data_IF_536922258168
#
_entry.id   IF_536922258168
#
_cell.length_a   1.000
_cell.length_b   1.000
_cell.length_c   1.000
_cell.angle_alpha   90.00
_cell.angle_beta   90.00
_cell.angle_gamma   90.00
#
_symmetry.space_group_name_H-M   'P 1'
#
loop_
_entity.id
_entity.type
_entity.pdbx_description
1 polymer ?
#
# COMPACT_ATOMS: atom_id res chain seq x y z
N UNK A 1 27.45 1.14 -41.01
CA UNK A 1 27.47 1.52 -39.54
C UNK A 1 26.04 1.34 -39.35
N UNK A 2 25.48 0.23 -38.80
CA UNK A 2 23.62 0.21 -38.42
C UNK A 2 23.82 0.79 -36.82
N UNK A 3 23.54 1.96 -36.65
CA UNK A 3 23.06 2.82 -35.68
C UNK A 3 21.90 1.57 -34.75
N UNK A 4 22.03 0.70 -34.11
CA UNK A 4 21.10 -0.23 -32.91
C UNK A 4 21.06 1.09 -32.41
N UNK A 5 19.24 1.71 -32.70
CA UNK A 5 18.58 2.56 -31.93
C UNK A 5 18.39 1.69 -30.61
N UNK A 6 18.44 1.84 -29.52
CA UNK A 6 18.24 1.32 -28.32
C UNK A 6 16.48 0.83 -28.46
N UNK A 7 16.71 -0.40 -28.18
CA UNK A 7 15.27 -1.24 -28.31
C UNK A 7 14.51 -0.86 -26.86
N UNK A 8 13.08 -0.35 -27.34
CA UNK A 8 12.31 0.67 -25.74
C UNK A 8 12.47 -0.43 -24.63
N UNK A 9 13.17 -0.06 -23.22
CA UNK A 9 13.06 -0.98 -22.49
C UNK A 9 11.45 -1.69 -22.36
N UNK A 10 11.57 -3.18 -22.12
CA UNK A 10 10.07 -3.78 -22.17
C UNK A 10 9.91 -4.10 -20.74
N UNK A 11 8.08 -3.60 -20.69
CA UNK A 11 7.91 -4.26 -19.26
C UNK A 11 8.34 -5.86 -18.70
N UNK A 12 8.86 -5.56 -17.44
CA UNK A 12 8.98 -6.62 -16.71
C UNK A 12 8.02 -7.26 -15.66
N UNK A 13 8.08 -8.74 -16.31
CA UNK A 13 6.94 -9.47 -15.44
C UNK A 13 7.28 -10.42 -14.63
N UNK A 14 7.77 -9.64 -13.40
CA UNK A 14 8.33 -10.68 -12.21
C UNK A 14 7.81 -12.17 -11.73
N UNK A 15 6.41 -12.31 -11.82
CA UNK A 15 5.33 -13.08 -11.47
C UNK A 15 5.19 -14.24 -12.46
N UNK A 16 5.77 -13.76 -13.81
CA UNK A 16 5.70 -15.14 -15.03
C UNK A 16 6.42 -16.04 -14.68
N UNK A 17 7.81 -15.70 -14.03
CA UNK A 17 8.41 -17.09 -13.58
C UNK A 17 9.06 -16.87 -11.85
N UNK A 18 8.44 -17.33 -11.20
CA UNK A 18 8.62 -16.75 -9.67
C UNK A 18 10.56 -17.73 -8.96
N UNK A 19 10.82 -19.04 -10.17
CA UNK A 19 11.85 -19.03 -9.32
C UNK A 19 13.22 -18.35 -9.87
N UNK A 20 12.88 -17.56 -11.21
CA UNK A 20 13.89 -16.87 -11.77
C UNK A 20 13.90 -15.15 -11.03
N UNK A 21 13.11 -15.08 -10.35
CA UNK A 21 12.94 -13.64 -9.93
C UNK A 21 14.04 -13.07 -8.94
N UNK A 22 14.43 -14.35 -7.98
CA UNK A 22 15.37 -14.02 -6.93
C UNK A 22 16.46 -13.77 -7.95
N UNK A 23 16.77 -14.09 -8.78
CA UNK A 23 18.16 -13.89 -10.58
C UNK A 23 18.14 -12.61 -10.39
N UNK A 24 16.91 -11.95 -10.84
CA UNK A 24 16.91 -10.85 -11.69
C UNK A 24 16.43 -9.88 -10.76
N UNK A 25 16.92 -8.51 -11.26
CA UNK A 25 16.75 -6.86 -10.48
C UNK A 25 15.31 -6.92 -10.66
N UNK A 26 14.54 -6.88 -9.40
CA UNK A 26 13.03 -6.47 -9.02
C UNK A 26 12.40 -5.61 -10.30
N UNK A 27 12.69 -4.24 -10.46
CA UNK A 27 12.52 -3.59 -10.92
C UNK A 27 12.77 -3.50 -12.58
N UNK A 28 13.71 -4.09 -13.11
CA UNK A 28 14.21 -4.09 -14.61
C UNK A 28 14.13 -5.02 -15.16
N UNK A 29 14.30 -6.46 -14.58
CA UNK A 29 14.34 -7.65 -14.65
C UNK A 29 15.60 -8.24 -15.34
N UNK A 30 16.69 -6.95 -15.41
CA UNK A 30 18.17 -7.37 -15.73
C UNK A 30 19.07 -8.39 -14.79
N UNK A 31 19.60 -9.87 -15.30
CA UNK A 31 19.86 -10.61 -14.22
C UNK A 31 20.93 -9.85 -12.78
N UNK A 32 21.23 -10.14 -12.25
CA UNK A 32 21.99 -9.66 -10.58
C UNK A 32 23.20 -10.44 -11.23
N UNK A 33 24.10 -9.93 -10.90
CA UNK A 33 25.80 -10.50 -10.74
C UNK A 33 25.89 -11.06 -9.78
N UNK A 34 25.57 -10.62 -8.21
CA UNK A 34 25.51 -11.63 -7.03
C UNK A 34 23.96 -11.73 -6.35
N UNK A 35 23.45 -12.88 -5.94
CA UNK A 35 22.75 -13.05 -4.33
C UNK A 35 22.88 -11.91 -3.49
N UNK A 36 23.74 -11.25 -3.33
CA UNK A 36 23.95 -10.14 -2.40
C UNK A 36 23.57 -8.77 -3.19
N UNK A 37 22.99 -8.73 -4.12
CA UNK A 37 22.25 -7.49 -4.98
C UNK A 37 20.90 -7.38 -4.29
N UNK A 38 20.89 -6.90 -3.42
CA UNK A 38 19.52 -6.47 -2.84
C UNK A 38 18.89 -5.40 -1.70
N UNK A 39 18.10 -4.80 -1.65
CA UNK A 39 17.82 -4.12 -1.14
C UNK A 39 16.88 -4.33 0.24
N UNK A 40 16.75 -3.25 1.33
CA UNK A 40 15.79 -3.52 2.36
C UNK A 40 14.62 -3.18 1.54
N UNK A 41 13.58 -4.27 1.95
CA UNK A 41 11.71 -3.32 1.52
C UNK A 41 11.18 -2.31 2.58
N UNK A 42 11.72 -1.91 3.99
CA UNK A 42 11.39 -0.79 4.78
C UNK A 42 12.98 0.18 4.66
N UNK A 43 12.91 0.96 4.32
CA UNK A 43 14.31 1.85 4.04
C UNK A 43 14.88 2.00 5.10
N UNK A 44 16.25 2.37 5.28
CA UNK A 44 16.93 2.19 6.24
C UNK A 44 16.88 3.69 7.19
N UNK A 45 16.50 4.55 6.70
CA UNK A 45 16.54 5.77 7.15
C UNK A 45 15.12 5.72 8.36
N UNK A 46 14.18 4.83 7.87
CA UNK A 46 12.99 4.85 9.01
C UNK A 46 13.44 3.61 9.71
N UNK A 47 13.95 2.67 9.27
CA UNK A 47 14.30 1.23 10.32
C UNK A 47 15.39 1.81 11.37
N UNK A 48 16.22 3.22 10.88
CA UNK A 48 17.13 3.73 11.90
C UNK A 48 16.51 4.81 12.99
N UNK A 49 15.07 5.76 12.23
CA UNK A 49 14.64 6.67 13.09
C UNK A 49 13.77 6.07 14.13
N UNK A 50 12.82 4.72 13.43
CA UNK A 50 11.92 3.91 14.47
C UNK A 50 12.25 2.86 15.25
N UNK A 51 13.66 2.58 15.18
CA UNK A 51 14.23 0.84 16.05
C UNK A 51 13.76 -0.23 15.41
N UNK A 52 13.19 0.06 14.17
CA UNK A 52 12.76 -1.56 13.53
C UNK A 52 13.50 -2.40 13.07
N UNK A 53 14.97 -2.07 13.01
CA UNK A 53 15.70 -3.11 12.28
C UNK A 53 15.43 -4.97 12.85
N UNK A 54 15.60 -4.63 14.00
CA UNK A 54 15.42 -6.14 14.92
C UNK A 54 13.86 -6.16 15.31
N UNK A 55 13.10 -5.94 15.44
CA UNK A 55 11.60 -5.50 15.95
C UNK A 55 11.19 -6.81 14.56
N UNK A 56 10.56 -8.11 15.61
CA UNK A 56 9.65 -8.85 14.68
C UNK A 56 8.65 -8.17 13.91
N UNK A 57 8.57 -8.89 12.72
CA UNK A 57 7.71 -8.39 11.25
C UNK A 57 7.16 -9.77 10.95
N UNK A 58 5.74 -9.96 11.58
CA UNK A 58 4.56 -11.22 11.37
C UNK A 58 4.41 -11.63 9.45
N UNK A 59 4.77 -12.74 8.99
CA UNK A 59 4.17 -13.01 7.66
C UNK A 59 2.76 -13.12 7.85
N UNK A 60 2.33 -13.41 6.77
CA UNK A 60 0.49 -14.20 6.24
C UNK A 60 0.57 -15.53 7.00
N UNK A 61 1.92 -16.19 6.41
CA UNK A 61 1.79 -17.76 6.91
C UNK A 61 1.95 -17.93 8.31
N UNK A 62 1.69 -16.57 9.42
CA UNK A 62 2.58 -16.90 10.49
C UNK A 62 3.71 -16.66 11.12
N UNK A 63 5.20 -17.29 9.79
CA UNK A 63 5.99 -16.74 10.66
C UNK A 63 6.33 -15.52 10.70
N UNK A 64 7.42 -15.82 11.52
CA UNK A 64 8.59 -13.92 12.16
C UNK A 64 9.25 -13.89 11.60
N UNK A 65 10.10 -12.90 11.06
CA UNK A 65 11.07 -12.49 10.52
C UNK A 65 11.51 -10.71 11.29
N UNK A 66 12.35 -10.45 10.92
CA UNK A 66 12.52 -8.92 11.34
C UNK A 66 12.43 -7.92 9.88
N UNK A 67 12.43 -6.58 10.52
CA UNK A 67 11.88 -5.48 9.32
C UNK A 67 13.62 -5.99 8.19
N UNK A 68 14.63 -6.12 8.99
CA UNK A 68 16.01 -6.12 8.43
C UNK A 68 15.76 -7.03 7.03
N UNK A 69 15.14 -8.17 7.88
CA UNK A 69 15.28 -9.67 6.64
C UNK A 69 14.80 -9.30 5.71
N UNK A 70 13.98 -8.89 5.46
CA UNK A 70 12.88 -7.97 4.31
C UNK A 70 13.65 -7.81 3.31
N UNK A 71 13.94 -8.03 2.05
CA UNK A 71 14.76 -7.53 1.29
C UNK A 71 14.07 -7.88 -0.64
N UNK A 72 14.25 -6.93 -1.10
CA UNK A 72 14.43 -6.84 -2.63
C UNK A 72 15.81 -7.56 -3.59
N UNK A 73 15.37 -8.20 -4.78
CA UNK A 73 17.15 -8.20 -5.60
C UNK A 73 16.82 -6.99 -5.92
N UNK A 74 17.84 -6.10 -6.37
CA UNK A 74 17.92 -5.52 -7.04
C UNK A 74 19.61 -4.99 -7.10
N UNK A 75 19.53 -4.67 -9.12
CA UNK A 75 20.88 -4.22 -8.92
C UNK A 75 21.28 -3.04 -8.42
N UNK A 76 22.90 -3.24 -8.37
CA UNK A 76 23.39 -1.61 -7.90
C UNK A 76 23.19 -0.42 -9.11
N UNK A 77 22.61 -0.59 -10.26
CA UNK A 77 22.43 0.12 -11.30
C UNK A 77 21.21 0.69 -11.15
N UNK A 78 20.03 -0.32 -10.74
CA UNK A 78 18.80 0.04 -10.37
C UNK A 78 18.23 0.97 -9.44
N UNK A 79 18.45 0.63 -8.39
CA UNK A 79 19.19 1.14 -6.91
C UNK A 79 19.27 2.35 -7.35
N UNK A 80 20.81 2.93 -7.47
CA UNK A 80 21.06 4.58 -7.43
C UNK A 80 20.53 4.91 -8.51
N UNK A 81 20.21 4.83 -9.75
CA UNK A 81 19.35 5.30 -10.78
C UNK A 81 18.13 6.01 -10.21
N UNK A 82 17.32 5.02 -9.78
CA UNK A 82 15.70 5.14 -9.13
C UNK A 82 14.75 4.66 -8.01
N UNK A 83 16.02 4.06 -6.78
CA UNK A 83 15.44 3.69 -5.61
C UNK A 83 16.04 4.81 -4.83
N UNK A 84 17.14 5.00 -5.11
CA UNK A 84 17.93 5.77 -3.70
C UNK A 84 17.39 7.69 -4.38
N UNK A 85 16.88 8.35 -5.40
CA UNK A 85 16.28 9.26 -5.71
C UNK A 85 14.68 9.05 -5.16
N UNK A 86 14.12 7.95 -5.80
CA UNK A 86 12.38 7.62 -4.75
C UNK A 86 12.91 8.16 -3.15
N UNK A 87 13.72 7.41 -2.38
CA UNK A 87 13.99 7.20 -0.99
C UNK A 87 14.52 8.58 -0.46
N UNK A 88 15.17 9.47 -1.15
CA UNK A 88 15.89 10.72 -0.46
C UNK A 88 14.58 11.98 -0.78
N UNK A 89 14.01 11.84 -1.73
CA UNK A 89 12.52 12.87 -2.45
C UNK A 89 11.76 12.32 -0.54
N UNK A 90 11.37 11.66 -0.84
CA UNK A 90 10.56 10.91 0.36
C UNK A 90 10.75 11.31 1.58
N UNK A 91 12.42 10.78 1.97
CA UNK A 91 12.75 10.95 3.43
C UNK A 91 12.98 12.41 3.98
N UNK A 92 12.91 13.67 2.90
CA UNK A 92 13.29 14.75 3.14
C UNK A 92 11.66 15.36 3.52
N UNK A 93 10.96 14.94 2.83
CA UNK A 93 9.40 15.06 3.44
C UNK A 93 8.75 14.66 4.26
N UNK A 94 8.88 13.47 4.84
CA UNK A 94 8.85 12.95 5.99
C UNK A 94 9.46 13.20 6.98
N UNK A 95 10.62 14.05 6.89
CA UNK A 95 11.53 14.32 8.13
C UNK A 95 10.50 15.47 8.61
N UNK A 96 9.99 16.58 7.56
CA UNK A 96 9.82 17.96 7.74
C UNK A 96 8.55 17.48 8.70
N UNK A 97 7.28 16.35 7.73
CA UNK A 97 5.65 16.03 8.19
C UNK A 97 4.76 16.94 7.37
N UNK A 98 3.85 16.48 7.56
CA UNK A 98 2.54 16.44 6.94
C UNK A 98 2.81 17.95 5.67
N UNK A 99 3.24 19.15 5.75
CA UNK A 99 3.24 20.33 5.28
C UNK A 99 3.66 19.98 3.87
N UNK A 100 5.53 19.24 4.07
CA UNK A 100 6.00 18.88 3.26
C UNK A 100 5.48 17.70 2.52
N UNK A 101 4.57 16.58 3.14
CA UNK A 101 4.32 15.27 2.24
C UNK A 101 3.11 15.91 1.32
N UNK A 102 2.30 17.01 1.97
CA UNK A 102 1.20 17.41 1.13
C UNK A 102 1.48 18.03 -0.20
N UNK A 103 2.73 18.57 -0.34
CA UNK A 103 3.46 19.29 -1.33
C UNK A 103 4.25 18.16 -2.22
N UNK A 104 4.61 17.24 -2.27
CA UNK A 104 4.90 15.85 -2.28
C UNK A 104 4.14 15.43 -3.77
N UNK A 105 4.68 15.34 -5.21
CA UNK A 105 3.59 14.52 -6.05
C UNK A 105 3.26 13.24 -5.89
N UNK A 106 1.96 13.03 -5.85
CA UNK A 106 1.42 11.73 -5.21
C UNK A 106 1.79 10.04 -6.29
N UNK A 107 2.24 10.63 -7.58
CA UNK A 107 2.80 9.38 -8.17
C UNK A 107 3.89 8.64 -7.15
N UNK A 108 5.23 9.35 -6.71
CA UNK A 108 6.34 9.57 -5.82
C UNK A 108 5.44 8.98 -3.95
N UNK A 109 4.72 8.91 -4.28
CA UNK A 109 4.00 8.48 -2.80
C UNK A 109 3.36 7.16 -3.22
N UNK A 110 2.88 7.15 -4.30
CA UNK A 110 2.41 5.86 -4.96
C UNK A 110 3.80 4.52 -5.64
N UNK A 111 4.40 5.50 -6.05
CA UNK A 111 5.64 4.41 -5.78
C UNK A 111 6.53 4.21 -5.13
N UNK A 112 6.53 4.79 -3.96
CA UNK A 112 7.19 4.48 -2.81
C UNK A 112 6.19 3.03 -2.09
N UNK A 113 5.34 3.10 -2.33
CA UNK A 113 4.33 2.38 -1.45
C UNK A 113 4.29 1.17 -2.11
N UNK A 114 3.85 1.36 -3.16
CA UNK A 114 4.25 0.25 -4.42
C UNK A 114 5.13 -0.71 -4.08
N UNK A 115 6.67 0.00 -3.94
CA UNK A 115 7.29 -0.53 -3.74
C UNK A 115 7.55 -1.64 -2.49
N UNK A 116 7.26 -0.85 -1.67
CA UNK A 116 6.77 -1.44 -0.52
C UNK A 116 6.63 -2.62 -0.30
N UNK A 117 5.17 -2.70 -0.34
CA UNK A 117 3.99 -3.36 -0.68
C UNK A 117 4.61 -4.66 -1.83
N UNK A 118 5.31 -4.48 -2.75
CA UNK A 118 5.81 -5.50 -3.71
C UNK A 118 6.67 -6.35 -2.73
N UNK A 119 7.57 -5.56 -2.32
CA UNK A 119 9.08 -6.21 -1.14
C UNK A 119 8.00 -6.99 -0.45
N UNK A 120 7.10 -6.82 0.42
CA UNK A 120 6.12 -7.47 1.45
C UNK A 120 5.42 -8.60 0.42
N UNK A 121 4.93 -8.26 -0.85
CA UNK A 121 4.05 -9.40 -1.55
C UNK A 121 5.49 -10.59 -2.13
N UNK A 122 6.50 -10.25 -2.52
CA UNK A 122 7.30 -11.13 -2.94
C UNK A 122 7.93 -11.56 -1.64
N UNK A 123 8.87 -11.14 -0.33
CA UNK A 123 8.32 -12.20 0.77
C UNK A 123 7.56 -12.99 1.29
N UNK A 124 6.29 -12.91 0.79
CA UNK A 124 5.34 -13.67 1.44
C UNK A 124 5.39 -14.99 0.39
N UNK A 125 5.25 -14.41 -0.92
CA UNK A 125 5.51 -15.33 -1.61
C UNK A 125 6.67 -16.41 -1.72
N UNK A 126 7.59 -15.94 -1.46
CA UNK A 126 8.95 -16.42 -0.92
C UNK A 126 8.85 -17.89 0.03
N UNK A 127 7.88 -16.83 1.15
CA UNK A 127 7.88 -18.17 2.23
C UNK A 127 6.56 -18.86 1.86
N UNK A 128 5.71 -18.75 0.96
CA UNK A 128 4.78 -19.52 0.73
C UNK A 128 5.03 -21.06 -0.12
N UNK A 129 5.90 -20.70 -1.35
CA UNK A 129 6.63 -21.41 -2.03
C UNK A 129 7.72 -22.35 -0.99
N UNK A 130 8.60 -21.53 -0.33
CA UNK A 130 9.01 -22.38 0.88
C UNK A 130 8.76 -23.54 1.49
N UNK A 131 7.38 -23.21 1.80
CA UNK A 131 6.28 -24.22 2.56
C UNK A 131 5.86 -25.00 1.79
N UNK A 132 5.03 -25.15 0.51
CA UNK A 132 4.58 -26.13 -0.01
C UNK A 132 5.68 -26.96 -0.91
N UNK A 133 6.87 -26.32 -1.00
CA UNK A 133 8.04 -27.57 -1.71
C UNK A 133 8.17 -27.87 -0.28
N UNK A 134 8.36 -27.94 0.78
CA UNK A 134 8.54 -28.73 2.17
C UNK A 134 7.66 -29.63 2.21
N UNK A 135 6.35 -29.25 2.10
CA UNK A 135 4.98 -30.46 2.21
C UNK A 135 4.56 -31.33 0.86
N UNK A 136 5.91 -31.04 0.06
CA UNK A 136 6.26 -32.10 -1.57
C UNK A 136 4.49 -31.55 -2.58
N UNK A 137 4.14 -29.99 -2.59
CA UNK A 137 3.40 -29.24 -3.16
C UNK A 137 4.09 -28.64 -4.36
N UNK A 138 3.32 -28.32 -5.69
CA UNK A 138 3.74 -27.67 -6.33
C UNK A 138 2.97 -26.17 -6.12
N UNK A 139 3.60 -25.23 -6.25
CA UNK A 139 3.57 -23.79 -6.03
C UNK A 139 2.30 -23.39 -6.87
N UNK A 140 1.56 -22.78 -6.26
CA UNK A 140 -0.07 -22.36 -7.21
C UNK A 140 -0.40 -21.20 -6.14
N UNK A 141 -0.46 -19.94 -7.05
CA UNK A 141 -1.30 -18.59 -6.64
C UNK A 141 -2.44 -18.62 -7.52
N UNK A 142 -3.59 -18.26 -6.95
CA UNK A 142 -5.09 -17.90 -7.69
C UNK A 142 -4.43 -16.52 -8.78
N UNK A 143 -5.18 -17.05 -9.79
CA UNK A 143 -4.88 -15.89 -10.81
C UNK A 143 -5.54 -14.51 -10.73
N UNK A 144 -6.35 -14.08 -9.64
CA UNK A 144 -6.53 -13.08 -9.19
C UNK A 144 -5.73 -12.81 -8.53
N UNK A 145 -5.62 -13.34 -7.52
CA UNK A 145 -3.90 -12.56 -6.99
C UNK A 145 -3.00 -12.20 -7.86
N UNK A 146 -2.16 -13.19 -8.54
CA UNK A 146 -1.61 -13.12 -9.75
C UNK A 146 -1.32 -12.12 -10.52
N UNK A 147 -2.68 -11.59 -11.32
CA UNK A 147 -3.21 -10.45 -11.91
C UNK A 147 -3.02 -9.46 -11.01
N UNK A 148 -3.38 -9.57 -9.53
CA UNK A 148 -3.24 -7.95 -9.21
C UNK A 148 -1.69 -7.18 -8.80
N UNK A 149 -0.62 -8.62 -8.74
CA UNK A 149 0.41 -8.34 -8.42
C UNK A 149 1.03 -8.04 -9.40
N UNK A 150 0.84 -8.58 -10.71
CA UNK A 150 1.45 -8.41 -11.99
C UNK A 150 1.13 -6.90 -12.65
N UNK A 151 -0.32 -6.67 -12.06
CA UNK A 151 -0.70 -4.98 -12.49
C UNK A 151 -0.35 -3.92 -11.77
N UNK A 152 0.40 -4.11 -10.11
CA UNK A 152 0.90 -3.35 -9.21
C UNK A 152 2.25 -3.17 -9.76
N UNK A 153 3.19 -3.80 -9.71
CA UNK A 153 4.30 -4.14 -10.45
C UNK A 153 4.82 -3.22 -11.57
N UNK A 154 3.62 -4.05 -12.49
CA UNK A 154 3.88 -2.63 -13.87
C UNK A 154 3.60 -1.81 -13.33
N UNK A 155 2.48 -1.06 -12.88
CA UNK A 155 2.44 0.52 -12.23
C UNK A 155 3.86 1.04 -11.36
N UNK A 156 3.99 -0.05 -10.46
CA UNK A 156 5.61 0.35 -9.73
C UNK A 156 6.84 0.41 -10.89
N UNK A 157 6.61 0.18 -12.60
CA UNK A 157 7.71 0.57 -13.49
C UNK A 157 7.57 1.99 -13.70
N UNK A 158 6.53 2.58 -13.53
CA UNK A 158 6.54 4.38 -13.66
C UNK A 158 7.98 4.77 -13.00
N UNK A 159 8.50 3.88 -12.33
CA UNK A 159 9.61 4.40 -11.51
C UNK A 159 11.39 4.23 -12.39
N UNK A 160 10.99 3.74 -13.40
CA UNK A 160 12.41 3.17 -14.85
C UNK A 160 11.62 3.75 -15.68
N UNK A 161 10.13 3.53 -16.65
CA UNK A 161 9.93 3.90 -17.62
C UNK A 161 8.95 4.50 -17.80
N UNK A 162 9.11 5.29 -19.05
CA UNK A 162 8.04 6.18 -18.75
C UNK A 162 6.39 5.77 -19.55
N UNK A 163 6.16 5.68 -18.10
CA UNK A 163 4.83 4.62 -17.99
C UNK A 163 3.78 5.80 -17.74
N UNK A 164 2.87 5.98 -18.36
CA UNK A 164 1.65 7.42 -18.67
C UNK A 164 0.60 6.55 -18.42
N UNK A 165 -0.29 6.52 -17.33
CA UNK A 165 -1.62 6.57 -16.99
C UNK A 165 -3.28 7.53 -17.57
N UNK A 166 -3.77 6.93 -18.83
CA UNK A 166 -4.46 7.39 -19.37
C UNK A 166 -5.83 8.03 -18.98
N UNK A 167 -6.25 9.35 -18.48
CA UNK A 167 -7.27 9.89 -18.22
C UNK A 167 -7.41 9.27 -16.71
N UNK A 168 -6.40 8.90 -15.84
CA UNK A 168 -7.06 7.95 -14.45
C UNK A 168 -5.58 7.96 -13.61
N UNK A 169 -6.04 7.67 -12.18
CA UNK A 169 -5.00 7.36 -11.65
C UNK A 169 -5.30 6.19 -10.66
N UNK A 170 -4.66 5.14 -10.82
CA UNK A 170 -4.49 3.82 -10.20
C UNK A 170 -4.52 3.71 -8.67
N UNK A 171 -4.56 4.92 -8.00
CA UNK A 171 -4.86 4.83 -6.60
C UNK A 171 -5.77 5.65 -6.16
N UNK A 172 -6.22 5.54 -4.91
CA UNK A 172 -7.09 6.24 -4.00
C UNK A 172 -5.85 6.57 -2.95
N UNK A 173 -5.58 7.98 -2.64
CA UNK A 173 -4.76 8.54 -1.55
C UNK A 173 -5.22 9.31 -0.07
N UNK A 174 -4.72 9.17 1.18
CA UNK A 174 -5.28 10.01 2.24
C UNK A 174 -4.39 10.38 2.94
N UNK A 175 -4.37 11.71 2.99
CA UNK A 175 -3.42 12.72 3.94
C UNK A 175 -3.97 13.30 5.28
N UNK A 176 -3.52 13.17 6.50
CA UNK A 176 -4.08 13.77 7.15
C UNK A 176 -3.14 14.46 8.17
N UNK A 177 -3.38 15.54 8.92
CA UNK A 177 -2.36 15.50 9.64
C UNK A 177 -2.78 14.92 10.96
N UNK A 178 -1.81 14.21 12.03
CA UNK A 178 -2.18 13.65 13.35
C UNK A 178 -1.38 13.94 14.50
N UNK A 179 -2.08 14.13 15.57
CA UNK A 179 -1.45 14.37 16.54
C UNK A 179 -0.53 12.92 17.60
N UNK A 180 0.14 12.42 16.72
CA UNK A 180 1.27 11.27 17.28
C UNK A 180 2.02 11.43 18.22
N UNK A 181 2.21 10.18 19.01
CA UNK A 181 3.12 10.59 20.28
C UNK A 181 4.49 10.47 19.46
N UNK A 182 5.56 10.96 20.04
CA UNK A 182 6.84 10.98 19.63
C UNK A 182 7.37 10.20 19.30
N UNK A 183 8.41 9.36 17.82
CA UNK A 183 9.05 8.22 17.72
C UNK A 183 7.89 7.22 17.80
N UNK A 184 6.84 7.68 17.82
CA UNK A 184 5.56 6.32 17.35
C UNK A 184 5.90 6.16 16.23
N UNK A 185 5.92 4.58 15.44
CA UNK A 185 5.33 4.05 14.24
C UNK A 185 4.06 3.62 14.25
N UNK A 186 3.32 4.27 13.38
CA UNK A 186 2.33 2.99 13.08
C UNK A 186 1.80 2.52 11.56
N UNK A 187 1.99 1.28 11.76
CA UNK A 187 1.82 0.83 9.88
C UNK A 187 1.35 -0.51 10.14
N UNK A 188 0.37 -0.95 8.46
CA UNK A 188 -0.76 -1.44 8.32
C UNK A 188 -0.60 -2.33 6.85
N UNK A 189 -0.46 -2.92 6.44
CA UNK A 189 -1.11 -3.27 5.37
C UNK A 189 -2.04 -4.50 5.15
N UNK A 190 -2.72 -4.65 4.12
CA UNK A 190 -3.47 -6.00 3.49
C UNK A 190 -3.11 -5.92 2.16
N UNK A 191 -2.19 -7.22 1.89
CA UNK A 191 -1.85 -8.05 0.86
C UNK A 191 -2.85 -7.85 -0.28
N UNK A 192 -4.00 -8.49 0.32
CA UNK A 192 -4.99 -8.52 -0.67
C UNK A 192 -5.69 -8.16 -1.73
N UNK A 193 -5.82 -6.88 -0.80
CA UNK A 193 -6.13 -5.83 -0.99
C UNK A 193 -5.44 -4.72 -1.38
N UNK A 194 -4.30 -4.50 -1.38
CA UNK A 194 -3.14 -3.80 -1.72
C UNK A 194 -3.53 -2.14 -0.94
N UNK A 195 -3.84 -2.33 0.43
CA UNK A 195 -4.39 -1.16 1.04
C UNK A 195 -3.25 -1.53 1.97
N UNK A 196 -2.72 0.18 2.26
CA UNK A 196 -1.79 0.51 2.95
C UNK A 196 -2.08 1.66 3.85
N UNK A 197 -1.13 1.41 4.87
CA UNK A 197 -1.77 2.43 6.14
C UNK A 197 -0.43 2.99 6.66
N UNK A 198 0.39 3.91 7.17
CA UNK A 198 1.36 4.64 7.87
C UNK A 198 0.98 5.82 8.34
N UNK A 199 1.31 5.85 9.91
CA UNK A 199 1.46 6.98 10.75
C UNK A 199 2.79 7.20 12.02
N UNK A 200 3.34 8.42 11.43
CA UNK A 200 4.60 8.87 11.41
C UNK A 200 4.89 10.44 11.84
N UNK A 201 5.82 10.79 12.68
CA UNK A 201 5.98 12.57 12.82
C UNK A 201 4.48 13.02 12.85
N UNK A 202 4.11 14.35 12.20
CA UNK A 202 3.01 14.63 12.53
C UNK A 202 1.35 14.54 11.83
N UNK A 203 2.11 13.27 10.80
CA UNK A 203 0.85 12.71 9.58
C UNK A 203 0.36 11.09 9.69
N UNK A 204 -0.65 10.99 9.05
CA UNK A 204 -0.70 9.52 8.41
C UNK A 204 -1.10 9.52 7.31
N UNK A 205 -1.13 8.55 6.64
CA UNK A 205 -1.34 8.42 4.66
C UNK A 205 -1.66 6.86 4.75
N UNK A 206 -2.85 6.95 4.25
CA UNK A 206 -3.19 5.53 3.83
C UNK A 206 -3.47 5.72 2.35
N UNK A 207 -3.34 4.53 1.61
CA UNK A 207 -3.34 4.68 0.16
C UNK A 207 -3.85 3.11 0.00
N UNK A 208 -4.69 3.32 -0.75
CA UNK A 208 -4.57 1.80 -1.61
C UNK A 208 -4.55 1.80 -3.39
N UNK A 209 -3.34 1.11 -3.77
CA UNK A 209 -2.48 1.21 -4.88
C UNK A 209 -3.56 0.78 -6.11
N UNK A 210 -4.58 0.19 -6.11
CA UNK A 210 -4.97 -0.05 -7.70
C UNK A 210 -6.51 -0.57 -7.34
N UNK A 211 -6.88 0.81 -7.02
CA UNK A 211 -8.87 0.93 -7.12
C UNK A 211 -9.19 1.95 -7.89
N UNK A 212 -8.17 2.51 -8.77
CA UNK A 212 -8.69 2.99 -9.77
C UNK A 212 -9.45 4.70 -9.12
N UNK A 213 -8.61 5.16 -8.26
CA UNK A 213 -9.60 6.18 -7.17
C UNK A 213 -11.03 6.30 -6.69
N UNK A 214 -11.47 4.85 -6.79
CA UNK A 214 -13.06 4.46 -6.72
C UNK A 214 -13.13 3.96 -4.89
N UNK A 215 -12.41 3.68 -4.42
CA UNK A 215 -12.21 4.36 -2.72
C UNK A 215 -12.49 5.70 -2.28
N UNK A 216 -11.56 6.68 -2.84
CA UNK A 216 -11.05 7.66 -2.74
C UNK A 216 -12.85 8.49 -2.93
N UNK A 217 -13.58 7.71 -3.85
CA UNK A 217 -15.10 8.57 -3.96
C UNK A 217 -15.81 7.82 -3.42
N UNK A 218 -15.85 6.47 -3.06
CA UNK A 218 -16.53 6.32 -2.38
C UNK A 218 -16.79 6.69 -0.91
N UNK A 219 -15.28 7.33 -0.43
CA UNK A 219 -15.01 7.83 1.34
C UNK A 219 -15.24 9.10 1.53
N UNK A 220 -15.33 9.68 -0.22
CA UNK A 220 -15.38 11.58 -0.46
C UNK A 220 -16.18 11.97 0.65
N UNK A 221 -17.47 11.83 0.94
CA UNK A 221 -17.63 12.40 2.31
C UNK A 221 -17.42 12.81 3.25
N UNK A 222 -17.16 11.33 3.82
CA UNK A 222 -16.16 11.31 5.34
C UNK A 222 -14.95 12.13 5.11
N UNK A 223 -14.14 11.67 4.03
CA UNK A 223 -12.60 12.47 4.07
C UNK A 223 -12.91 13.75 3.72
N UNK A 224 -14.32 14.37 3.01
CA UNK A 224 -13.91 15.91 2.73
C UNK A 224 -14.81 16.98 3.89
N UNK A 225 -15.45 15.61 5.11
CA UNK A 225 -15.41 16.39 6.38
C UNK A 225 -14.22 16.71 7.70
N UNK A 226 -12.94 15.95 7.07
CA UNK A 226 -12.08 15.93 8.06
C UNK A 226 -10.59 15.57 7.64
N UNK A 227 -10.67 16.30 6.42
CA UNK A 227 -8.95 16.13 5.35
C UNK A 227 -8.34 17.07 6.22
N UNK A 228 -8.97 18.49 6.17
CA UNK A 228 -8.37 20.05 7.04
C UNK A 228 -8.22 19.40 8.13
N UNK A 229 -8.59 18.72 9.10
CA UNK A 229 -8.66 18.61 10.45
C UNK A 229 -7.49 17.98 10.98
N UNK A 230 -6.85 18.50 12.04
CA UNK A 230 -5.98 17.73 12.92
C UNK A 230 -6.48 16.41 13.46
N UNK A 231 -6.11 15.26 13.16
CA UNK A 231 -6.83 13.64 13.72
C UNK A 231 -6.42 13.57 15.15
N UNK A 232 -6.74 13.22 16.09
CA UNK A 232 -6.48 11.97 17.04
C UNK A 232 -5.97 10.44 16.89
N UNK A 233 -4.53 10.00 16.81
CA UNK A 233 -4.42 8.94 16.22
C UNK A 233 -5.32 7.67 16.04
N UNK A 234 -6.35 8.03 17.27
CA UNK A 234 -7.53 6.66 16.92
C UNK A 234 -8.28 7.22 16.31
N UNK A 235 -8.77 8.88 15.52
CA UNK A 235 -9.13 8.94 14.65
C UNK A 235 -9.20 8.15 13.22
N UNK A 236 -7.15 8.90 12.90
CA UNK A 236 -7.19 8.02 12.04
C UNK A 236 -6.90 6.79 11.78
N UNK A 237 -7.18 5.80 13.00
CA UNK A 237 -6.82 4.58 13.00
C UNK A 237 -8.52 4.25 12.38
N UNK A 238 -9.36 4.92 12.70
CA UNK A 238 -11.02 4.66 12.58
C UNK A 238 -11.24 4.79 10.70
N UNK A 239 -10.68 5.93 10.46
CA UNK A 239 -10.47 6.13 9.07
C UNK A 239 -9.99 5.51 8.39
N UNK A 240 -8.76 4.57 8.52
CA UNK A 240 -8.40 3.67 8.10
C UNK A 240 -9.16 2.30 8.16
N UNK A 241 -9.74 2.16 9.37
CA UNK A 241 -10.52 0.88 9.27
C UNK A 241 -11.73 1.14 8.05
N UNK A 242 -12.00 2.21 7.90
CA UNK A 242 -13.21 2.24 7.20
C UNK A 242 -12.19 1.97 5.40
N UNK A 243 -11.36 2.71 5.23
CA UNK A 243 -10.61 2.33 4.14
C UNK A 243 -10.18 1.11 3.71
N UNK A 244 -9.57 0.21 4.87
CA UNK A 244 -9.44 -1.08 4.61
C UNK A 244 -10.71 -1.64 4.36
N UNK A 245 -12.31 -1.09 5.02
CA UNK A 245 -13.28 -2.02 4.96
C UNK A 245 -13.54 -1.63 3.33
N UNK A 246 -13.43 -0.65 2.58
CA UNK A 246 -14.11 -0.03 1.70
C UNK A 246 -13.53 -0.70 0.62
N UNK A 247 -11.92 -1.24 0.82
CA UNK A 247 -11.51 -1.91 -0.06
C UNK A 247 -11.70 -3.60 -0.07
N UNK A 248 -12.21 -4.24 1.03
CA UNK A 248 -12.58 -5.28 1.08
C UNK A 248 -14.15 -5.51 0.73
N UNK A 249 -15.05 -4.25 0.40
CA UNK A 249 -16.21 -4.03 0.32
C UNK A 249 -16.04 -3.91 -1.35
N UNK A 250 -15.05 -3.60 -1.71
CA UNK A 250 -14.91 -3.09 -3.30
C UNK A 250 -14.60 -4.58 -4.13
N UNK A 251 -15.82 -5.05 -4.71
CA UNK A 251 -16.08 -6.11 -5.35
C UNK A 251 -15.47 -6.48 -7.07
N UNK A 252 -14.86 -5.61 -7.65
CA UNK A 252 -13.96 -5.50 -8.56
C UNK A 252 -12.59 -5.81 -8.88
N UNK A 253 -12.01 -6.49 -9.52
CA UNK A 253 -10.66 -6.42 -10.31
C UNK A 253 -10.30 -5.36 -11.62
N UNK A 254 -9.96 -4.26 -11.16
CA UNK A 254 -9.30 -3.66 -12.13
C UNK A 254 -8.40 -4.52 -13.77
N UNK A 255 -8.87 -4.15 -14.72
CA UNK A 255 -8.02 -4.75 -15.62
C UNK A 255 -7.78 -3.41 -16.63
N UNK A 256 -6.73 -3.85 -17.02
CA UNK A 256 -5.69 -2.51 -17.94
C UNK A 256 -4.94 -2.54 -19.14
N UNK A 257 -5.09 -2.53 -20.29
CA UNK A 257 -4.82 -2.32 -21.69
C UNK A 257 -3.22 -1.02 -21.15
N UNK A 258 -2.53 -2.14 -21.91
CA UNK A 258 -1.08 -1.67 -21.50
C UNK A 258 -0.83 -0.99 -23.51
N UNK A 259 -0.68 -0.07 -23.60
CA UNK A 259 -0.13 -0.14 -25.42
C UNK A 259 1.23 1.29 -24.96
N UNK A 260 2.23 0.08 -26.05
CA UNK A 260 3.52 1.16 -26.31
C UNK A 260 2.99 1.79 -27.23
N UNK A 261 3.53 3.43 -27.00
CA UNK A 261 3.32 4.46 -28.27
C UNK A 261 4.76 4.89 -28.52
N UNK A 262 5.21 4.87 -29.65
CA UNK A 262 7.31 5.79 -29.43
C UNK A 262 7.56 5.12 -28.33
N UNK A 263 8.34 6.34 -27.80
CA UNK A 263 8.88 5.61 -26.72
C UNK A 263 8.13 5.95 -25.36
N UNK A 264 6.97 5.92 -25.30
CA UNK A 264 6.21 6.02 -24.31
C UNK A 264 5.41 4.79 -23.94
N UNK A 265 4.91 4.38 -22.63
CA UNK A 265 3.72 3.39 -22.59
C UNK A 265 2.60 3.94 -21.83
N UNK A 266 1.23 3.32 -22.60
CA UNK A 266 0.38 4.01 -21.61
C UNK A 266 -0.75 3.02 -21.62
N UNK A 267 -1.25 3.08 -20.43
CA UNK A 267 -1.84 2.18 -19.82
C UNK A 267 -3.26 3.02 -19.51
N UNK A 268 -4.36 2.22 -19.85
CA UNK A 268 -5.68 2.43 -19.50
C UNK A 268 -6.58 1.58 -19.06
N UNK A 269 -7.42 2.09 -18.39
CA UNK A 269 -8.13 1.39 -17.44
C UNK A 269 -9.82 1.05 -18.01
N UNK A 270 -9.82 -0.22 -18.04
CA UNK A 270 -10.82 -0.72 -18.45
C UNK A 270 -11.89 -0.20 -17.46
N UNK A 271 -13.39 -0.60 -17.95
CA UNK A 271 -14.41 -0.24 -17.58
C UNK A 271 -14.86 -0.86 -16.36
N UNK A 272 -14.89 -0.79 -15.04
CA UNK A 272 -15.14 -1.36 -13.72
C UNK A 272 -16.53 -2.18 -13.88
N UNK A 273 -17.36 -1.77 -14.46
CA UNK A 273 -18.62 -2.36 -14.12
C UNK A 273 -18.76 -3.27 -15.50
N UNK A 274 -17.91 -3.02 -16.99
CA UNK A 274 -17.94 -3.75 -17.78
C UNK A 274 -19.87 -3.70 -18.40
N UNK A 275 -20.48 -5.00 -18.35
CA UNK A 275 -21.31 -5.01 -18.92
C UNK A 275 -22.14 -5.45 -17.34
N UNK A 276 -21.96 -5.27 -16.39
CA UNK A 276 -23.00 -5.73 -14.95
C UNK A 276 -23.45 -4.78 -14.72
N UNK A 277 -24.94 -5.34 -14.09
CA UNK A 277 -25.68 -4.03 -12.91
C UNK A 277 -25.37 -4.26 -11.72
N UNK A 278 -24.84 -5.21 -11.36
CA UNK A 278 -24.06 -5.15 -9.40
C UNK A 278 -23.34 -3.47 -9.18
N UNK A 279 -23.33 -3.22 -8.36
CA UNK A 279 -23.13 -2.11 -7.11
C UNK A 279 -21.20 -2.75 -7.55
N UNK A 280 -20.53 -1.32 -7.37
CA UNK A 280 -18.80 -1.76 -7.40
C UNK A 280 -18.67 -2.23 -6.20
N UNK A 281 -19.59 -1.54 -5.03
CA UNK A 281 -19.07 -2.51 -3.93
C UNK A 281 -20.11 -3.03 -3.52
N UNK A 282 -19.72 -4.25 -2.43
CA UNK A 282 -20.92 -5.48 -1.77
C UNK A 282 -21.38 -4.10 -0.12
N UNK A 283 -22.59 -5.20 0.11
CA UNK A 283 -23.17 -3.80 0.97
C UNK A 283 -22.44 -4.07 2.54
N UNK A 284 -22.62 -2.45 3.24
CA UNK A 284 -21.38 -2.10 4.27
C UNK A 284 -22.64 -3.40 5.30
N UNK A 285 -21.36 -3.75 6.22
CA UNK A 285 -21.93 -5.01 6.93
C UNK A 285 -21.33 -4.14 8.38
N UNK A 286 -22.24 -3.91 9.53
CA UNK A 286 -21.57 -3.12 10.52
C UNK A 286 -21.30 -4.01 11.21
N UNK A 287 -21.38 -5.25 11.83
CA UNK A 287 -21.01 -6.54 12.68
C UNK A 287 -19.48 -6.45 11.86
N UNK A 288 -18.89 -6.98 10.81
CA UNK A 288 -18.01 -6.85 10.24
C UNK A 288 -16.60 -5.59 9.91
N UNK A 289 -17.34 -4.57 10.15
CA UNK A 289 -16.98 -3.31 10.43
C UNK A 289 -16.56 -3.14 11.60
N UNK A 290 -17.08 -3.13 12.48
CA UNK A 290 -16.78 -3.62 14.00
C UNK A 290 -15.65 -4.15 14.59
N UNK A 291 -15.30 -5.66 13.98
CA UNK A 291 -14.39 -6.44 13.80
C UNK A 291 -13.33 -5.98 13.47
N UNK A 292 -13.13 -4.98 11.93
CA UNK A 292 -12.21 -4.15 11.30
C UNK A 292 -11.45 -3.36 12.41
N UNK A 293 -12.36 -2.16 12.90
CA UNK A 293 -12.30 -1.32 14.18
C UNK A 293 -11.68 -2.08 15.32
N UNK A 294 -12.11 -3.15 15.95
CA UNK A 294 -11.47 -3.82 16.88
C UNK A 294 -10.11 -3.94 16.59
N UNK A 295 -9.55 -4.53 15.47
CA UNK A 295 -8.22 -4.67 15.58
C UNK A 295 -7.28 -3.05 15.05
N UNK A 296 -8.27 -2.39 14.29
CA UNK A 296 -7.77 -1.00 14.25
C UNK A 296 -7.07 -0.67 15.82
N UNK A 297 -8.39 -0.61 16.52
CA UNK A 297 -8.35 0.18 18.03
C UNK A 297 -7.64 -0.60 18.83
N UNK A 298 -6.80 -2.01 18.94
CA UNK A 298 -6.83 -2.67 20.00
C UNK A 298 -5.56 -2.03 20.94
N UNK A 299 -4.65 -1.17 20.70
CA UNK A 299 -3.49 -0.56 21.16
C UNK A 299 -4.89 0.34 22.25
N UNK A 300 -6.07 0.66 21.85
CA UNK A 300 -6.60 1.42 22.96
C UNK A 300 -8.02 0.44 23.96
N UNK A 301 -7.82 -1.10 23.58
CA UNK A 301 -8.42 -1.97 24.46
C UNK A 301 -10.13 -2.23 24.02
N UNK A 302 -10.40 -1.22 22.85
CA UNK A 302 -12.21 -1.52 22.77
C UNK A 302 -12.17 -2.99 22.36
N UNK A 303 -13.27 -3.60 22.53
CA UNK A 303 -13.78 -5.17 21.90
C UNK A 303 -14.93 -4.59 21.03
N UNK A 304 -15.56 -5.74 20.27
CA UNK A 304 -16.41 -5.56 19.51
C UNK A 304 -17.81 -5.51 19.87
N UNK A 305 -18.51 -6.08 20.79
CA UNK A 305 -19.62 -5.92 21.51
C UNK A 305 -19.85 -4.30 22.44
N UNK A 306 -18.52 -3.52 22.53
CA UNK A 306 -18.39 -2.68 22.94
C UNK A 306 -18.95 -1.38 21.54
N UNK A 307 -17.78 -1.49 20.84
CA UNK A 307 -18.23 -0.89 18.98
C UNK A 307 -19.48 -0.90 18.39
N UNK A 308 -19.94 -2.03 18.80
CA UNK A 308 -21.25 -2.22 17.78
C UNK A 308 -22.30 -2.31 19.16
N UNK A 309 -23.02 -1.70 20.42
CA UNK A 309 -23.65 -1.88 21.65
C UNK A 309 -24.95 -1.21 20.34
N UNK A 310 -24.36 -0.18 19.79
CA UNK A 310 -25.72 0.46 18.96
C UNK A 310 -25.18 0.11 17.37
N UNK A 311 -26.05 -1.36 17.02
CA UNK A 311 -25.47 -2.00 15.43
C UNK A 311 -26.14 -0.68 14.64
N UNK A 312 -27.05 0.13 14.87
CA UNK A 312 -27.26 1.61 13.75
C UNK A 312 -26.27 2.05 13.68
N UNK A 313 -25.72 2.55 15.32
CA UNK A 313 -24.64 3.53 14.87
C UNK A 313 -23.31 3.00 15.73
N UNK A 314 -22.28 2.21 15.37
CA UNK A 314 -21.13 2.30 15.70
C UNK A 314 -20.77 3.12 16.32
N UNK A 315 -19.47 2.94 17.55
CA UNK A 315 -19.03 3.81 18.24
C UNK A 315 -18.06 4.32 17.03
N UNK A 316 -17.85 5.79 17.15
CA UNK A 316 -17.10 6.75 16.52
C UNK A 316 -16.61 7.70 17.35
N UNK A 317 -15.17 7.66 16.88
CA UNK A 317 -13.89 9.04 17.55
C UNK A 317 -14.48 10.40 16.57
N UNK A 318 -14.33 9.79 15.08
CA UNK A 318 -14.57 11.10 14.20
C UNK A 318 -15.92 11.77 14.09
N UNK A 319 -17.06 11.09 14.52
CA UNK A 319 -18.13 12.14 14.28
C UNK A 319 -18.76 11.67 15.75
N UNK A 320 -19.77 12.99 16.39
CA UNK A 320 -20.65 12.50 17.18
C UNK A 320 -22.05 12.12 16.77
N UNK A 321 -22.87 11.55 17.36
CA UNK A 321 -24.48 11.44 16.98
C UNK A 321 -24.65 12.12 16.23
N UNK A 322 -24.48 13.83 16.06
CA UNK A 322 -25.43 14.25 15.47
C UNK A 322 -24.46 14.47 13.89
N UNK A 323 -23.39 13.52 13.42
CA UNK A 323 -22.60 13.91 12.42
C UNK A 323 -21.57 14.89 12.45
N UNK A 324 -21.32 15.79 13.08
CA UNK A 324 -20.18 16.99 13.77
C UNK A 324 -18.95 16.24 14.08
N UNK A 325 -17.51 16.47 13.43
CA UNK A 325 -16.63 16.19 14.04
C UNK A 325 -15.82 16.46 15.14
N UNK A 326 -15.66 15.34 15.91
CA UNK A 326 -15.03 15.28 17.39
C UNK A 326 -13.86 16.29 17.20
N UNK A 327 -13.47 17.23 18.11
CA UNK A 327 -11.94 17.53 18.14
C UNK A 327 -11.40 16.40 18.78
N UNK A 328 -10.00 16.66 18.24
CA UNK A 328 -8.84 15.71 18.74
C UNK A 328 -8.23 16.26 19.89
N UNK A 329 -8.44 17.17 20.58
CA UNK A 329 -8.15 17.49 21.59
C UNK A 329 -9.20 17.61 23.17
N UNK A 330 -10.32 16.91 22.23
CA UNK A 330 -11.52 16.33 23.15
C UNK A 330 -11.54 14.89 23.83
N UNK A 331 -10.57 14.46 22.97
CA UNK A 331 -10.76 13.22 23.02
C UNK A 331 -9.81 12.57 23.92
N UNK A 332 -10.78 11.70 25.31
CA UNK A 332 -9.66 11.38 26.81
C UNK A 332 -10.42 10.07 26.37
N UNK A 333 -9.54 9.09 26.63
CA UNK A 333 -9.16 7.77 26.35
C UNK A 333 -8.72 6.89 27.64
N UNK A 334 -8.33 7.37 28.48
CA UNK A 334 -8.41 7.23 30.10
C UNK A 334 -7.14 6.05 30.05
N UNK A 335 -5.98 6.51 29.20
CA UNK A 335 -4.68 5.78 29.72
C UNK A 335 -3.96 6.10 30.35
#
# INVERSE_FOLDING_TARGET
>A
MIIFAPMAEQIYYPFQSFKASKKLCFLTGKPLNSSEEQIHVFPQWLMSRYKLEDQPFKLLDESIQTYKDLKLPCSAEANELYVEPLERDIEAAFTIGYEAVKELDELRLFQWAAKWLHGIIFNELQAAMRQQNAEGEEFSVSQSILQRFTNLHVMLQTLSLPIKFDEFKPYSLFLFKVNNLENEFGYRDEVSTVTFALRINDFGLIINLQDNGTIGRYLQETYDKIKDRTLHPIQFEEFSARAFYAAYLFNRLPNYDIMPVGDDIFIEANQLRGNSTKPLFDEWQVRTYGQVLESFWKKWGYLLLEIIKDPDNPVSHLFDADGNFIPADSIDLGL
#
